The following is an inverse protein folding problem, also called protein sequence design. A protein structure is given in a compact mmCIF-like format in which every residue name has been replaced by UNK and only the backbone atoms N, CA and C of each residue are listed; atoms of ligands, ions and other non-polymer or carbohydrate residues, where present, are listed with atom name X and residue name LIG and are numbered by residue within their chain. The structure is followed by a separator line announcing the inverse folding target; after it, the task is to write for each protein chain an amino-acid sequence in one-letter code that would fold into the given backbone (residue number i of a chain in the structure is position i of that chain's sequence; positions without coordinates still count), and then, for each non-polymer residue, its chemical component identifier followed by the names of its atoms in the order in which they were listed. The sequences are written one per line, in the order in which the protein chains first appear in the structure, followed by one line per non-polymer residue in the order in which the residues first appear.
data_IF_319591356142
#
_entry.id   IF_319591356142
#
_cell.length_a   1.000
_cell.length_b   1.000
_cell.length_c   1.000
_cell.angle_alpha   90.00
_cell.angle_beta   90.00
_cell.angle_gamma   90.00
#
_symmetry.space_group_name_H-M   'P 1'
#
loop_
_entity.id
_entity.type
_entity.pdbx_description
1 polymer ?
#
# COMPACT_ATOMS: atom_id res chain seq x y z
N UNK A 1 51.56 -53.54 29.39
CA UNK A 1 50.36 -52.33 29.33
C UNK A 1 50.73 -51.09 28.68
N UNK A 2 49.99 -51.13 27.40
CA UNK A 2 50.20 -49.89 26.70
C UNK A 2 48.43 -49.36 26.37
N UNK A 3 48.36 -48.26 26.76
CA UNK A 3 47.32 -46.84 26.60
C UNK A 3 47.12 -46.55 25.56
N UNK A 4 45.47 -47.04 25.53
CA UNK A 4 45.11 -46.51 24.34
C UNK A 4 44.65 -44.97 24.34
N UNK A 5 44.99 -43.96 23.25
CA UNK A 5 44.47 -42.43 23.46
C UNK A 5 43.54 -42.44 22.63
N UNK A 6 42.45 -42.70 23.03
CA UNK A 6 41.06 -41.71 22.48
C UNK A 6 41.07 -40.59 21.82
N UNK A 7 40.70 -40.76 20.46
CA UNK A 7 40.48 -39.62 20.13
C UNK A 7 38.83 -38.59 20.14
N UNK A 8 38.78 -37.50 20.62
CA UNK A 8 37.72 -36.69 21.33
C UNK A 8 37.24 -35.96 20.05
N UNK A 9 36.50 -36.50 18.84
CA UNK A 9 35.71 -35.36 18.16
C UNK A 9 35.04 -34.73 18.88
N UNK A 10 35.49 -33.42 18.73
CA UNK A 10 34.55 -32.50 19.10
C UNK A 10 33.77 -31.47 17.96
N UNK A 11 32.20 -32.10 18.25
CA UNK A 11 31.60 -31.61 16.89
C UNK A 11 30.99 -30.50 16.71
N UNK A 12 31.37 -29.19 16.76
CA UNK A 12 31.09 -27.71 17.12
C UNK A 12 29.86 -27.50 16.20
N UNK A 13 28.37 -27.71 16.65
CA UNK A 13 27.05 -28.07 15.61
C UNK A 13 27.16 -26.41 15.80
N UNK A 14 27.51 -25.49 14.77
CA UNK A 14 27.09 -23.87 15.20
C UNK A 14 25.52 -24.15 14.74
N UNK A 15 24.76 -23.87 15.47
CA UNK A 15 23.55 -23.70 14.89
C UNK A 15 23.39 -22.22 15.00
N UNK A 16 23.44 -21.92 13.31
CA UNK A 16 23.00 -20.03 13.10
C UNK A 16 21.66 -20.47 13.19
N UNK A 17 21.03 -19.98 14.16
CA UNK A 17 19.73 -19.29 14.48
C UNK A 17 19.47 -17.83 13.32
N UNK A 18 19.27 -18.26 12.51
CA UNK A 18 18.57 -17.09 11.42
C UNK A 18 17.81 -16.60 12.01
N UNK A 19 17.70 -14.90 12.75
CA UNK A 19 16.80 -14.24 13.42
C UNK A 19 15.12 -14.59 12.31
N UNK A 20 14.52 -14.16 12.56
CA UNK A 20 13.19 -14.01 11.96
C UNK A 20 13.57 -12.11 11.49
N UNK A 21 13.36 -12.94 10.27
CA UNK A 21 13.00 -11.10 9.63
C UNK A 21 11.79 -10.38 10.22
N UNK A 22 11.66 -9.34 10.73
CA UNK A 22 11.39 -8.57 11.45
C UNK A 22 10.39 -7.55 10.33
N UNK A 23 8.98 -7.94 10.67
CA UNK A 23 8.33 -7.24 9.70
C UNK A 23 7.70 -5.88 9.96
N UNK A 24 8.29 -4.85 9.43
CA UNK A 24 7.76 -3.30 10.16
C UNK A 24 6.54 -3.04 9.95
N UNK A 25 6.01 -2.23 10.46
CA UNK A 25 4.74 -1.51 10.36
C UNK A 25 4.36 -0.49 11.02
N UNK A 26 4.45 0.89 9.99
CA UNK A 26 3.89 1.92 10.02
C UNK A 26 2.23 2.49 10.76
N UNK A 27 1.76 3.08 11.31
CA UNK A 27 0.43 3.78 10.67
C UNK A 27 0.85 4.96 11.41
N UNK A 28 0.33 5.87 10.37
CA UNK A 28 0.02 7.60 10.05
C UNK A 28 -1.61 7.09 10.41
N UNK A 29 -2.16 8.05 11.48
CA UNK A 29 -3.57 8.36 11.77
C UNK A 29 -3.72 10.08 11.02
N UNK A 30 -5.00 10.08 10.99
CA UNK A 30 -5.46 11.76 10.45
C UNK A 30 -5.39 11.96 11.88
N UNK A 31 -4.62 12.73 12.94
CA UNK A 31 -4.75 13.61 14.03
C UNK A 31 -6.25 14.48 14.23
N UNK A 32 -6.55 14.85 13.34
CA UNK A 32 -7.70 16.30 12.33
C UNK A 32 -9.30 15.42 12.60
N UNK A 33 -9.06 14.09 11.84
CA UNK A 33 -10.30 13.38 11.61
C UNK A 33 -11.83 14.38 11.57
N UNK A 34 -11.75 14.07 10.03
CA UNK A 34 -13.05 14.51 9.85
C UNK A 34 -13.20 15.71 9.11
N UNK A 35 -12.75 15.67 7.53
CA UNK A 35 -13.23 16.04 6.75
C UNK A 35 -14.69 15.67 6.72
N UNK A 36 -15.44 16.89 6.26
CA UNK A 36 -17.42 16.68 6.06
C UNK A 36 -17.52 15.29 4.38
N UNK A 37 -16.69 14.64 4.34
CA UNK A 37 -16.07 14.06 3.46
C UNK A 37 -16.50 12.06 3.37
N UNK A 38 -17.42 11.68 2.74
CA UNK A 38 -17.69 9.95 2.55
C UNK A 38 -16.07 9.29 2.50
N UNK A 39 -15.40 10.17 1.88
CA UNK A 39 -14.43 9.65 1.72
C UNK A 39 -12.90 10.13 2.30
N UNK A 40 -13.21 10.33 3.26
CA UNK A 40 -12.21 11.14 4.65
C UNK A 40 -11.44 9.93 5.28
N UNK A 41 -10.13 9.94 5.51
CA UNK A 41 -8.77 9.34 5.53
C UNK A 41 -8.91 9.15 6.96
N UNK A 42 -9.38 8.41 7.47
CA UNK A 42 -8.83 8.17 9.25
C UNK A 42 -7.69 7.60 9.42
N UNK A 43 -7.26 6.61 8.38
CA UNK A 43 -5.62 5.79 8.93
C UNK A 43 -5.01 5.54 7.58
N UNK A 44 -3.61 5.37 7.31
CA UNK A 44 -2.74 4.48 6.50
C UNK A 44 -2.18 4.09 7.22
N UNK A 45 -2.09 2.22 7.55
CA UNK A 45 -1.29 1.17 7.64
C UNK A 45 -0.66 0.94 6.79
N UNK A 46 1.02 0.79 6.59
CA UNK A 46 1.73 0.46 5.45
C UNK A 46 2.66 -0.94 6.63
N UNK A 47 2.59 -1.96 5.67
CA UNK A 47 3.45 -2.70 6.23
C UNK A 47 4.65 -2.93 5.20
N UNK A 48 5.54 -3.45 5.36
CA UNK A 48 7.06 -4.49 4.70
C UNK A 48 7.85 -4.91 5.30
N UNK A 49 7.67 -6.37 4.93
CA UNK A 49 8.01 -7.82 5.45
C UNK A 49 8.40 -9.03 4.04
N UNK A 50 8.65 -9.53 4.83
CA UNK A 50 8.84 -10.54 3.32
C UNK A 50 7.59 -11.65 2.85
N UNK A 51 6.20 -11.21 3.10
CA UNK A 51 5.24 -11.21 2.18
C UNK A 51 5.07 -10.27 0.74
N UNK A 52 5.82 -9.02 0.92
CA UNK A 52 5.98 -7.86 0.38
C UNK A 52 5.35 -6.69 1.17
N UNK A 53 4.48 -5.76 0.77
CA UNK A 53 4.60 -4.27 0.90
C UNK A 53 2.80 -4.75 0.63
N UNK A 54 1.73 -3.89 1.85
CA UNK A 54 0.96 -4.09 2.44
C UNK A 54 0.09 -3.14 2.80
N UNK A 55 -0.18 -2.38 2.18
CA UNK A 55 -0.91 -0.86 2.32
C UNK A 55 -2.27 -1.15 2.68
N UNK A 56 -2.94 -0.59 3.68
CA UNK A 56 -4.26 -0.24 4.54
C UNK A 56 -4.75 0.37 4.56
N UNK A 57 -5.73 1.57 3.84
CA UNK A 57 -6.32 2.57 4.30
C UNK A 57 -7.55 2.67 4.91
N UNK A 58 -7.99 3.04 6.03
CA UNK A 58 -9.16 3.48 6.71
C UNK A 58 -9.81 4.68 6.18
N UNK A 59 -11.06 4.38 5.71
CA UNK A 59 -12.21 5.69 5.40
C UNK A 59 -13.45 5.58 5.88
N UNK A 60 -14.32 6.47 6.36
CA UNK A 60 -15.43 5.99 6.74
C UNK A 60 -16.23 5.26 5.57
N UNK A 61 -17.32 4.15 6.73
CA UNK A 61 -17.97 3.32 6.09
C UNK A 61 -18.65 4.29 5.01
N UNK A 62 -18.88 4.06 3.45
CA UNK A 62 -19.91 4.36 2.65
C UNK A 62 -21.29 3.41 2.45
N UNK A 63 -22.45 3.39 2.97
CA UNK A 63 -23.79 3.57 2.37
C UNK A 63 -24.20 3.64 1.09
N UNK A 64 -23.84 2.58 0.58
CA UNK A 64 -24.23 3.19 -0.87
C UNK A 64 -25.42 2.95 -1.30
N UNK A 65 -26.36 2.81 -0.63
CA UNK A 65 -27.82 3.01 -0.65
C UNK A 65 -28.37 3.67 -0.53
N UNK A 66 -27.82 4.76 0.77
CA UNK A 66 -28.15 6.15 1.59
C UNK A 66 -27.29 7.04 0.70
N UNK A 67 -26.32 7.49 0.12
CA UNK A 67 -25.21 8.16 -0.19
C UNK A 67 -24.11 7.41 -1.00
N UNK A 68 -24.23 7.88 -2.57
CA UNK A 68 -23.22 7.60 -3.21
C UNK A 68 -22.39 7.78 -3.68
N UNK A 69 -20.75 8.61 -3.16
CA UNK A 69 -19.90 9.95 -3.46
C UNK A 69 -19.53 9.19 -4.85
N UNK A 70 -19.38 10.41 -5.27
CA UNK A 70 -18.39 10.81 -6.32
C UNK A 70 -17.18 11.38 -6.44
N UNK A 71 -16.39 10.79 -6.73
CA UNK A 71 -14.75 11.19 -6.56
C UNK A 71 -13.82 10.59 -7.17
N UNK A 72 -12.86 10.53 -6.60
CA UNK A 72 -11.14 10.26 -6.92
C UNK A 72 -10.72 9.90 -5.80
N UNK A 73 -9.85 8.57 -5.82
CA UNK A 73 -9.33 8.03 -4.61
C UNK A 73 -7.53 7.92 -5.45
N UNK A 74 -6.44 7.97 -4.75
CA UNK A 74 -4.72 8.07 -5.76
C UNK A 74 -4.19 8.18 -4.62
N UNK A 75 -3.56 6.99 -4.20
CA UNK A 75 -2.70 6.55 -3.46
C UNK A 75 -0.77 6.51 -4.20
N UNK A 76 -0.61 7.25 -3.86
CA UNK A 76 1.00 7.16 -4.55
C UNK A 76 2.24 6.17 -3.47
N UNK A 77 2.75 5.68 -4.11
CA UNK A 77 3.91 4.66 -3.16
C UNK A 77 5.08 4.85 -3.69
N UNK A 78 6.08 5.04 -2.61
CA UNK A 78 7.83 5.15 -2.75
C UNK A 78 8.26 4.78 -2.57
N UNK A 79 9.43 3.68 -3.23
CA UNK A 79 10.08 2.54 -2.62
C UNK A 79 11.67 3.11 -2.32
N UNK A 80 12.19 4.12 -3.01
CA UNK A 80 13.70 4.99 -2.84
C UNK A 80 13.63 6.26 -2.78
N UNK A 81 14.81 6.83 -1.99
CA UNK A 81 14.89 8.31 -1.73
C UNK A 81 15.19 8.76 -2.65
N UNK A 82 14.52 10.19 -2.56
CA UNK A 82 14.91 11.03 -3.80
C UNK A 82 14.59 10.89 -5.35
N UNK A 83 13.44 9.65 -5.40
CA UNK A 83 12.93 9.43 -6.66
C UNK A 83 11.87 10.24 -6.80
N UNK A 84 10.90 10.48 -6.27
CA UNK A 84 9.41 10.42 -5.46
C UNK A 84 8.62 8.95 -5.99
N UNK A 85 7.37 9.46 -6.24
CA UNK A 85 6.61 7.86 -6.16
C UNK A 85 6.72 7.42 -7.20
N UNK A 86 7.27 6.19 -7.39
CA UNK A 86 7.53 5.17 -8.14
C UNK A 86 6.11 4.78 -9.19
N UNK A 87 5.24 4.28 -7.98
CA UNK A 87 3.80 3.54 -8.39
C UNK A 87 2.38 4.66 -7.61
N UNK A 88 1.28 4.26 -8.62
CA UNK A 88 0.35 4.75 -8.33
C UNK A 88 -1.30 3.80 -7.96
N UNK A 89 -1.65 3.76 -6.83
CA UNK A 89 -3.29 3.48 -7.54
C UNK A 89 -3.94 4.19 -7.73
N UNK A 90 -4.75 4.41 -8.61
CA UNK A 90 -5.45 5.45 -8.75
C UNK A 90 -7.33 5.11 -9.23
N UNK A 91 -8.26 5.28 -8.48
CA UNK A 91 -9.71 5.02 -9.11
C UNK A 91 -10.64 6.04 -8.73
N UNK A 92 -11.64 5.64 -9.76
CA UNK A 92 -12.52 6.75 -9.85
C UNK A 92 -13.93 6.18 -8.97
N UNK A 93 -14.84 6.95 -8.06
CA UNK A 93 -15.98 6.38 -7.37
C UNK A 93 -17.38 6.98 -8.53
N UNK A 94 -18.23 6.58 -8.70
CA UNK A 94 -18.19 4.62 -8.78
C UNK A 94 -17.46 4.69 -9.92
N UNK A 95 -16.79 3.47 -10.68
CA UNK A 95 -15.76 3.39 -11.65
C UNK A 95 -14.70 2.39 -11.66
N UNK A 96 -13.88 2.73 -12.82
CA UNK A 96 -12.61 1.50 -12.30
C UNK A 96 -11.53 2.30 -11.95
N UNK A 97 -10.27 1.71 -12.19
CA UNK A 97 -9.22 1.96 -11.54
C UNK A 97 -8.21 0.69 -11.41
N UNK A 98 -6.73 1.38 -10.96
CA UNK A 98 -5.87 0.76 -11.06
C UNK A 98 -4.41 1.07 -11.37
N UNK A 99 -3.46 -0.22 -10.60
CA UNK A 99 -2.51 0.09 -10.12
C UNK A 99 -1.49 0.38 -11.77
N UNK A 100 -0.31 0.78 -11.18
CA UNK A 100 0.65 1.40 -12.35
C UNK A 100 2.14 1.77 -12.35
N UNK A 101 3.16 1.66 -12.92
CA UNK A 101 4.20 2.76 -12.51
C UNK A 101 3.62 3.85 -12.90
N UNK A 102 4.44 4.81 -12.55
CA UNK A 102 4.23 6.28 -12.80
C UNK A 102 6.18 6.57 -14.06
N UNK A 103 7.01 5.65 -13.29
CA UNK A 103 7.93 6.07 -14.04
C UNK A 103 8.92 4.92 -15.22
N UNK A 104 10.08 5.18 -15.42
CA UNK A 104 10.50 4.21 -16.82
C UNK A 104 9.71 4.04 -18.04
N UNK A 105 10.64 3.19 -18.80
CA UNK A 105 10.02 2.93 -19.95
C UNK A 105 8.53 2.44 -20.30
N UNK A 106 8.28 2.69 -21.55
CA UNK A 106 7.00 1.87 -21.71
C UNK A 106 6.22 0.66 -21.28
N UNK A 107 7.41 -0.19 -22.13
CA UNK A 107 7.59 -1.71 -21.52
C UNK A 107 7.40 -1.94 -20.22
N UNK A 108 8.11 -0.97 -19.35
CA UNK A 108 7.83 -1.23 -17.80
C UNK A 108 7.21 -0.49 -17.18
N UNK A 109 6.26 0.17 -18.01
CA UNK A 109 4.52 0.64 -16.91
C UNK A 109 3.71 -0.10 -18.04
N UNK A 110 3.99 -0.46 -18.91
CA UNK A 110 2.58 -1.86 -19.44
C UNK A 110 2.97 -3.16 -18.48
N UNK A 111 3.72 -3.27 -18.14
CA UNK A 111 4.07 -4.84 -17.04
C UNK A 111 3.56 -4.59 -15.62
N UNK A 112 3.69 -3.03 -15.59
CA UNK A 112 3.15 -2.95 -13.67
C UNK A 112 1.25 -2.73 -13.88
N UNK A 113 0.48 -2.61 -15.15
CA UNK A 113 -0.68 -2.16 -14.69
C UNK A 113 -1.54 -3.41 -14.70
N UNK A 114 -2.57 -3.32 -13.89
CA UNK A 114 -3.60 -3.80 -13.28
C UNK A 114 -4.98 -3.93 -14.30
N UNK A 115 -5.07 -2.74 -14.64
CA UNK A 115 -6.14 -2.54 -15.50
C UNK A 115 -6.18 -1.71 -17.06
N UNK A 116 -6.47 -1.71 -18.13
CA UNK A 116 -7.77 -2.69 -18.63
C UNK A 116 -6.82 -4.37 -18.64
N UNK A 117 -6.02 -4.74 -19.08
CA UNK A 117 -4.91 -5.59 -19.10
C UNK A 117 -3.53 -5.76 -18.06
N UNK A 118 -3.67 -6.34 -17.25
CA UNK A 118 -2.98 -7.33 -16.26
C UNK A 118 -1.64 -7.34 -16.72
N UNK A 119 -0.63 -6.98 -16.62
CA UNK A 119 0.51 -7.19 -17.07
C UNK A 119 1.46 -7.98 -16.19
N UNK A 120 2.89 -8.51 -16.45
CA UNK A 120 3.17 -9.66 -15.75
C UNK A 120 3.38 -9.02 -14.57
N UNK A 121 3.89 -7.91 -13.99
CA UNK A 121 4.23 -7.05 -12.62
C UNK A 121 3.18 -6.86 -11.98
N UNK A 122 2.18 -6.36 -12.48
CA UNK A 122 0.37 -6.35 -12.52
C UNK A 122 0.08 -7.57 -11.83
N UNK A 123 0.24 -8.62 -11.63
CA UNK A 123 -0.26 -9.92 -11.21
C UNK A 123 -0.26 -9.86 -9.93
N UNK A 124 0.83 -9.10 -9.69
CA UNK A 124 1.31 -9.49 -7.88
C UNK A 124 0.95 -8.48 -7.07
N UNK A 125 0.09 -7.51 -7.69
CA UNK A 125 -0.86 -6.75 -6.97
C UNK A 125 -1.78 -7.07 -6.67
N UNK A 126 -2.55 -7.27 -5.28
CA UNK A 126 -3.67 -7.37 -5.17
C UNK A 126 -4.87 -6.32 -4.35
N UNK A 127 -5.75 -5.64 -5.01
CA UNK A 127 -6.54 -4.80 -4.95
C UNK A 127 -7.67 -5.33 -4.19
N UNK A 128 -8.08 -4.15 -3.03
CA UNK A 128 -9.73 -4.54 -2.25
C UNK A 128 -10.29 -3.19 -1.57
N UNK A 129 -11.55 -3.09 -2.37
CA UNK A 129 -12.13 -1.97 -1.92
C UNK A 129 -13.46 -1.98 -1.44
N UNK A 130 -13.50 -2.64 -0.25
CA UNK A 130 -14.43 -2.66 0.92
C UNK A 130 -14.83 -1.63 1.31
N UNK A 131 -15.23 -0.58 0.39
CA UNK A 131 -15.76 1.07 1.21
C UNK A 131 -16.85 1.14 2.14
N UNK A 132 -17.86 -0.11 1.87
CA UNK A 132 -18.51 -0.34 2.75
C UNK A 132 -18.16 -0.65 4.03
N UNK A 133 -16.79 -1.45 4.10
CA UNK A 133 -16.24 -1.52 5.48
C UNK A 133 -15.13 -0.19 6.08
N UNK A 134 -15.45 0.70 5.19
CA UNK A 134 -14.33 1.44 5.35
C UNK A 134 -12.36 1.07 5.03
N UNK A 135 -12.23 -0.06 4.42
CA UNK A 135 -11.23 -0.34 4.22
C UNK A 135 -10.90 -0.25 2.32
N UNK A 136 -9.88 -0.04 2.56
CA UNK A 136 -9.49 -0.09 1.11
C UNK A 136 -8.01 -0.87 1.51
N UNK A 137 -7.30 -1.88 0.26
CA UNK A 137 -6.24 -2.05 0.56
C UNK A 137 -5.39 -2.61 -0.68
N UNK A 138 -3.98 -2.22 -1.00
CA UNK A 138 -3.57 -2.42 -1.87
C UNK A 138 -2.29 -3.96 -1.06
N UNK A 139 -2.16 -5.11 -2.02
CA UNK A 139 -0.88 -5.67 -1.08
C UNK A 139 -0.32 -6.20 -2.91
N UNK A 140 1.14 -5.64 -2.75
CA UNK A 140 2.08 -6.22 -3.62
C UNK A 140 2.59 -7.39 -3.35
N UNK A 141 2.49 -8.37 -3.84
CA UNK A 141 3.20 -9.30 -3.49
C UNK A 141 4.72 -9.37 -4.46
N UNK A 142 5.88 -9.96 -3.15
CA UNK A 142 7.35 -9.95 -3.37
C UNK A 142 7.38 -11.17 -5.01
N UNK A 143 8.25 -10.01 -5.75
CA UNK A 143 8.13 -10.86 -7.01
C UNK A 143 9.76 -10.54 -7.64
N UNK A 144 10.73 -11.50 -8.13
CA UNK A 144 12.10 -10.67 -8.44
C UNK A 144 11.95 -10.39 -10.16
N UNK A 145 12.35 -9.30 -10.63
CA UNK A 145 12.23 -8.90 -11.92
C UNK A 145 11.05 -7.81 -11.55
N UNK A 146 10.37 -7.66 -10.52
CA UNK A 146 9.45 -6.67 -9.99
C UNK A 146 9.64 -6.08 -8.84
N UNK A 147 8.69 -5.60 -7.70
CA UNK A 147 8.92 -5.18 -6.73
C UNK A 147 8.85 -6.37 -5.58
N UNK A 148 10.77 -6.04 -5.64
CA UNK A 148 11.15 -7.73 -4.64
C UNK A 148 11.34 -7.27 -3.13
N UNK A 149 11.23 -7.34 -2.22
CA UNK A 149 11.56 -6.95 -0.99
C UNK A 149 12.35 -5.36 -0.69
N UNK A 150 11.46 -3.92 -0.90
CA UNK A 150 12.34 -2.66 -1.24
C UNK A 150 12.72 -2.76 0.22
N UNK A 151 13.85 -2.36 0.31
CA UNK A 151 14.57 -1.55 1.68
C UNK A 151 13.77 -0.47 2.39
N UNK A 152 12.89 0.41 1.95
CA UNK A 152 12.17 1.10 2.27
C UNK A 152 10.48 1.49 1.68
N UNK A 153 9.64 1.53 2.11
CA UNK A 153 8.61 2.48 1.60
C UNK A 153 8.24 3.37 2.12
N UNK A 154 7.13 4.12 1.62
CA UNK A 154 6.25 5.49 2.33
C UNK A 154 5.19 5.26 1.24
N UNK A 155 4.30 5.90 1.36
CA UNK A 155 2.96 6.36 1.15
C UNK A 155 2.41 7.88 1.14
N UNK A 156 1.84 8.51 0.08
CA UNK A 156 0.36 9.42 0.26
C UNK A 156 -0.37 9.01 -0.18
N UNK A 157 -1.69 9.04 0.17
CA UNK A 157 -3.25 8.80 -0.16
C UNK A 157 -3.61 10.41 -0.14
N UNK A 158 -4.58 10.05 -1.11
CA UNK A 158 -5.25 11.00 -1.26
C UNK A 158 -6.87 11.17 -1.63
N UNK A 159 -7.97 11.85 -1.74
CA UNK A 159 -9.53 11.20 -1.92
C UNK A 159 -9.91 13.07 -2.46
N UNK A 160 -10.31 12.51 -3.55
CA UNK A 160 -11.37 14.13 -3.69
C UNK A 160 -13.02 13.56 -3.65
N UNK A 161 -13.80 13.71 -3.62
CA UNK A 161 -15.50 13.85 -3.38
C UNK A 161 -15.98 14.97 -4.27
N UNK A 162 -16.12 15.08 -5.51
CA UNK A 162 -16.94 16.02 -6.47
C UNK A 162 -18.32 15.87 -5.97
N UNK A 163 -19.21 15.49 -5.13
CA UNK A 163 -20.35 15.36 -4.92
C UNK A 163 -21.02 13.79 -4.16
N UNK A 164 -22.12 13.52 -4.23
CA UNK A 164 -22.61 12.46 -4.18
C UNK A 164 -24.05 12.53 -4.69
N UNK A 165 -24.72 11.24 -4.30
CA UNK A 165 -26.29 10.79 -5.21
C UNK A 165 -26.88 10.12 -3.43
N UNK A 166 -27.77 10.77 -3.47
CA UNK A 166 -28.85 10.80 -2.41
C UNK A 166 -30.14 10.27 -3.33
N UNK A 167 -30.63 8.67 -3.28
CA UNK A 167 -31.57 8.23 -4.18
C UNK A 167 -30.88 8.66 -5.30
N UNK A 168 -31.89 9.72 -5.89
CA UNK A 168 -31.42 9.64 -7.50
C UNK A 168 -31.43 11.20 -7.62
N UNK A 169 -30.90 11.84 -6.12
CA UNK A 169 -30.62 13.37 -6.38
C UNK A 169 -29.16 13.31 -6.66
N UNK A 170 -28.64 14.49 -7.14
CA UNK A 170 -26.75 14.74 -7.27
C UNK A 170 -27.09 15.73 -6.46
N UNK A 171 -26.12 15.94 -5.53
CA UNK A 171 -25.64 16.46 -4.59
C UNK A 171 -23.68 17.28 -4.70
N UNK A 172 -23.85 18.18 -5.68
CA UNK A 172 -22.47 18.68 -5.85
C UNK A 172 -21.90 19.68 -4.76
N UNK A 173 -20.32 18.82 -4.27
CA UNK A 173 -19.27 19.82 -3.49
C UNK A 173 -18.62 20.40 -4.64
N UNK A 174 -18.44 21.85 -4.70
CA UNK A 174 -17.95 23.12 -5.07
C UNK A 174 -17.29 23.78 -4.15
N UNK A 175 -16.24 24.13 -3.81
CA UNK A 175 -14.98 22.87 -4.76
C UNK A 175 -15.26 21.96 -4.07
N UNK A 176 -14.95 21.02 -5.04
CA UNK A 176 -14.60 19.33 -4.26
C UNK A 176 -14.00 19.44 -3.01
N UNK A 177 -14.33 18.21 -1.97
CA UNK A 177 -14.00 18.36 -0.46
C UNK A 177 -12.76 17.23 -0.88
N UNK A 178 -11.88 18.04 -0.70
CA UNK A 178 -10.39 17.10 -0.57
C UNK A 178 -9.81 16.51 0.22
N UNK A 179 -9.12 15.24 0.68
CA UNK A 179 -8.17 14.72 1.99
C UNK A 179 -7.16 14.33 1.45
N UNK A 180 -5.86 14.53 2.49
CA UNK A 180 -5.04 13.35 2.19
C UNK A 180 -4.30 12.82 3.03
N UNK A 181 -3.85 12.12 2.85
CA UNK A 181 -3.08 11.25 4.61
C UNK A 181 -1.44 11.09 3.93
N UNK A 182 -0.67 11.70 4.67
CA UNK A 182 -0.59 12.55 5.47
C UNK A 182 -0.91 14.12 4.86
N UNK A 183 -1.08 14.94 5.93
CA UNK A 183 -1.40 16.16 6.06
C UNK A 183 -0.19 16.90 5.05
N UNK A 184 -0.83 17.74 4.52
CA UNK A 184 -0.05 18.82 3.40
C UNK A 184 0.03 18.18 2.26
N UNK A 185 0.25 16.99 1.79
CA UNK A 185 0.25 16.46 0.63
C UNK A 185 1.80 15.62 0.80
N UNK A 186 2.16 15.39 2.01
CA UNK A 186 2.82 14.77 2.32
C UNK A 186 2.83 13.45 2.41
N UNK A 187 4.51 12.54 2.89
CA UNK A 187 4.39 10.81 2.39
C UNK A 187 4.29 10.46 3.82
N UNK A 188 3.72 9.31 4.35
CA UNK A 188 3.70 8.85 5.46
C UNK A 188 5.49 8.45 5.91
N UNK A 189 5.81 8.19 7.09
CA UNK A 189 7.32 7.88 7.40
C UNK A 189 7.71 6.83 6.92
N UNK A 190 9.23 6.55 6.31
CA UNK A 190 9.52 5.28 5.50
C UNK A 190 9.34 4.11 7.01
N UNK A 191 9.11 3.12 5.92
CA UNK A 191 8.67 1.50 6.61
C UNK A 191 9.89 0.88 6.21
N UNK A 192 10.72 0.19 6.67
CA UNK A 192 12.12 -0.13 6.24
C UNK A 192 11.51 -1.94 6.10
N UNK A 193 12.29 -2.76 5.26
CA UNK A 193 12.79 -4.40 5.33
C UNK A 193 13.82 -3.95 5.70
N UNK A 194 13.84 -5.00 6.90
CA UNK A 194 15.05 -5.54 7.21
C UNK A 194 15.33 -7.05 6.89
N UNK A 195 16.07 -7.39 6.18
CA UNK A 195 16.48 -9.46 6.08
C UNK A 195 17.47 -9.34 7.26
N UNK A 196 17.49 -10.48 8.00
CA UNK A 196 18.04 -10.47 9.10
C UNK A 196 18.73 -11.90 8.46
#
# INVERSE_FOLDING_TARGET
MRRTWGILLLVLALSATAAPAVAQTKTTRDPRGGGSSLLDIHRVKVTNNAKGVRITVTIDPVDWVTSSPLGDFRMLIDTKKGGGAEFAEAFGMPGDGGFSARHGSKRFKKSWRTYPSVGRCGRTVAESWDVQKGVITVHIRPKKGCLYHPKLVRVNVRTQQSGYYEGTTFHPNDPPLVDHLPASGAYTPWVRYTRR
#
